data_IF_643443448416
#
_entry.id   IF_643443448416
#
_cell.length_a   1.000
_cell.length_b   1.000
_cell.length_c   1.000
_cell.angle_alpha   90.00
_cell.angle_beta   90.00
_cell.angle_gamma   90.00
#
_symmetry.space_group_name_H-M   'P 1'
#
loop_
_entity.id
_entity.type
_entity.pdbx_description
1 polymer ?
#
# COMPACT_ATOMS: atom_id res chain seq x y z
N UNK A 1 -16.87 -9.44 28.67
CA UNK A 1 -16.23 -8.76 27.82
C UNK A 1 -17.97 -7.62 27.95
N UNK A 2 -17.37 -6.49 28.29
CA UNK A 2 -17.97 -5.34 28.15
C UNK A 2 -18.78 -5.08 27.15
N UNK A 3 -20.36 -5.28 26.77
CA UNK A 3 -20.64 -5.13 25.65
C UNK A 3 -20.77 -3.28 25.41
N UNK A 4 -20.08 -3.26 23.76
CA UNK A 4 -20.09 -1.92 23.41
C UNK A 4 -20.83 -1.47 22.15
N UNK A 5 -21.74 -0.85 22.53
CA UNK A 5 -22.60 -0.22 21.48
C UNK A 5 -22.05 0.97 20.55
N UNK A 6 -21.90 0.69 19.06
CA UNK A 6 -21.51 0.88 18.42
C UNK A 6 -22.65 1.95 17.54
N UNK A 7 -22.28 3.15 17.03
CA UNK A 7 -23.12 4.07 16.33
C UNK A 7 -22.91 4.80 14.78
N UNK A 8 -23.77 4.05 14.25
CA UNK A 8 -23.71 4.33 12.56
C UNK A 8 -23.55 5.85 12.53
N UNK A 9 -24.63 6.32 13.59
CA UNK A 9 -24.79 8.18 13.19
C UNK A 9 -23.31 9.22 13.43
N UNK A 10 -22.29 7.91 14.10
CA UNK A 10 -20.62 8.52 14.54
C UNK A 10 -20.26 9.02 12.90
N UNK A 11 -20.65 8.10 11.96
CA UNK A 11 -20.35 8.24 10.17
C UNK A 11 -20.56 9.33 9.59
N UNK A 12 -22.26 10.29 10.34
CA UNK A 12 -22.87 11.35 9.79
C UNK A 12 -24.27 10.93 9.05
N UNK A 13 -24.38 11.49 8.20
CA UNK A 13 -25.77 10.75 7.17
C UNK A 13 -25.32 9.50 6.11
N UNK A 14 -23.69 8.97 5.98
CA UNK A 14 -23.23 8.25 5.35
C UNK A 14 -24.33 6.51 5.48
N UNK A 15 -25.07 6.29 6.10
CA UNK A 15 -25.82 4.95 6.36
C UNK A 15 -27.41 5.49 6.40
N UNK A 16 -27.57 6.61 6.23
CA UNK A 16 -28.95 7.18 5.66
C UNK A 16 -29.33 7.68 4.26
N UNK A 17 -27.80 8.07 3.62
CA UNK A 17 -27.89 8.30 2.53
C UNK A 17 -27.99 6.80 1.28
N UNK A 18 -28.46 7.26 0.10
CA UNK A 18 -28.63 6.17 -1.14
C UNK A 18 -27.20 6.13 -1.33
N UNK A 19 -26.75 4.45 -1.65
CA UNK A 19 -25.51 3.97 -1.96
C UNK A 19 -25.29 4.68 -3.53
N UNK A 20 -26.40 4.72 -4.39
CA UNK A 20 -26.10 5.56 -6.06
C UNK A 20 -26.03 6.77 -5.75
N UNK A 21 -26.29 7.60 -4.71
CA UNK A 21 -25.97 8.91 -4.32
C UNK A 21 -24.67 9.60 -4.08
N UNK A 22 -23.99 8.26 -3.04
CA UNK A 22 -22.31 8.60 -2.78
C UNK A 22 -21.70 8.77 -3.81
N UNK A 23 -20.36 9.75 -3.11
CA UNK A 23 -19.33 9.45 -3.94
C UNK A 23 -18.75 7.79 -3.85
N UNK A 24 -17.79 7.85 -4.84
CA UNK A 24 -17.41 6.16 -4.54
C UNK A 24 -16.05 5.57 -3.73
N UNK A 25 -16.04 6.81 -2.84
CA UNK A 25 -15.02 7.02 -1.51
C UNK A 25 -15.71 6.40 -0.42
N UNK A 26 -17.23 7.00 -0.49
CA UNK A 26 -18.14 6.74 0.58
C UNK A 26 -19.04 5.91 0.07
N UNK A 27 -19.47 5.04 -0.99
CA UNK A 27 -19.72 4.03 -1.00
C UNK A 27 -18.75 2.29 -0.68
N UNK A 28 -17.15 2.84 -0.82
CA UNK A 28 -16.35 1.72 -0.60
C UNK A 28 -15.98 2.15 1.44
N UNK A 29 -16.50 3.50 1.78
CA UNK A 29 -16.23 3.35 3.22
C UNK A 29 -17.56 2.64 3.88
N UNK A 30 -18.71 2.43 3.13
CA UNK A 30 -19.76 2.06 3.99
C UNK A 30 -19.56 0.06 3.99
N UNK A 31 -18.97 -0.14 2.96
CA UNK A 31 -18.75 -1.10 2.73
C UNK A 31 -18.34 -1.72 3.14
N UNK A 32 -17.14 -1.62 4.02
CA UNK A 32 -16.08 -1.67 4.66
C UNK A 32 -16.90 -1.65 6.29
N UNK A 33 -17.34 -0.63 6.24
CA UNK A 33 -17.97 -0.30 8.22
C UNK A 33 -18.99 -1.53 8.29
N UNK A 34 -19.55 -1.89 6.90
CA UNK A 34 -20.56 -2.79 7.38
C UNK A 34 -19.80 -4.12 7.59
N UNK A 35 -18.97 -4.85 6.91
CA UNK A 35 -18.30 -5.77 7.03
C UNK A 35 -18.01 -5.76 8.75
N UNK A 36 -16.96 -4.74 9.20
CA UNK A 36 -17.12 -4.60 10.50
C UNK A 36 -18.08 -4.25 11.56
N UNK A 37 -19.62 -3.90 11.40
CA UNK A 37 -20.66 -3.70 12.24
C UNK A 37 -21.12 -5.45 12.12
N UNK A 38 -20.86 -5.84 11.03
CA UNK A 38 -21.08 -7.24 11.50
C UNK A 38 -20.85 -7.99 12.17
N UNK A 39 -18.82 -8.20 11.90
CA UNK A 39 -18.11 -9.04 12.65
C UNK A 39 -18.26 -8.66 14.11
N UNK A 40 -18.89 -7.29 14.62
CA UNK A 40 -19.20 -6.88 15.97
C UNK A 40 -20.52 -7.02 16.64
N UNK A 41 -21.45 -7.09 15.79
CA UNK A 41 -22.42 -7.65 15.99
C UNK A 41 -22.38 -9.28 16.13
N UNK A 42 -21.73 -10.18 15.40
CA UNK A 42 -21.69 -11.48 15.54
C UNK A 42 -20.68 -11.53 16.82
N UNK A 43 -20.15 -10.94 17.47
CA UNK A 43 -19.40 -11.18 18.89
C UNK A 43 -20.46 -10.58 19.75
N UNK A 44 -21.29 -10.44 19.58
CA UNK A 44 -22.46 -9.92 20.84
C UNK A 44 -22.40 -8.66 20.89
N UNK A 45 -21.46 -7.51 20.25
CA UNK A 45 -22.23 -6.13 20.26
C UNK A 45 -23.47 -5.30 19.83
N UNK A 46 -24.10 -4.63 20.21
CA UNK A 46 -24.87 -3.81 19.85
C UNK A 46 -24.71 -2.57 18.31
N UNK A 47 -25.08 -3.09 17.48
CA UNK A 47 -24.75 -1.96 16.54
C UNK A 47 -26.00 -1.31 16.04
N UNK A 48 -26.42 0.01 15.86
CA UNK A 48 -27.29 0.96 16.05
C UNK A 48 -27.38 2.38 15.25
N UNK A 49 -28.29 3.21 14.94
CA UNK A 49 -27.94 4.38 14.55
C UNK A 49 -29.13 5.29 15.47
N UNK A 50 -28.28 6.21 15.92
CA UNK A 50 -29.06 6.89 16.98
C UNK A 50 -29.78 6.17 18.17
N UNK A 51 -30.74 6.31 18.14
CA UNK A 51 -31.89 5.73 19.15
C UNK A 51 -32.00 3.98 18.13
N UNK A 52 -32.01 3.84 17.15
CA UNK A 52 -32.38 2.79 16.46
C UNK A 52 -31.47 2.01 16.73
N UNK A 53 -31.88 0.36 17.05
CA UNK A 53 -31.00 -0.75 16.94
C UNK A 53 -31.05 -1.53 15.95
N UNK A 54 -29.74 -1.83 15.40
CA UNK A 54 -30.22 -2.85 13.92
C UNK A 54 -29.36 -3.83 13.94
N UNK A 55 -30.25 -5.12 13.25
CA UNK A 55 -30.03 -6.76 13.75
C UNK A 55 -28.85 -6.73 12.10
N UNK A 56 -28.74 -8.20 12.13
CA UNK A 56 -28.33 -9.17 11.17
C UNK A 56 -28.68 -8.18 9.65
N UNK A 57 -30.16 -8.63 9.84
CA UNK A 57 -30.90 -7.90 8.22
C UNK A 57 -30.78 -6.92 7.80
N UNK A 58 -30.37 -5.69 8.97
CA UNK A 58 -30.47 -4.30 8.98
C UNK A 58 -29.07 -3.74 7.99
N UNK A 59 -28.09 -4.43 8.16
CA UNK A 59 -26.33 -4.44 8.31
C UNK A 59 -26.39 -5.45 6.35
N UNK A 60 -27.22 -6.51 6.40
CA UNK A 60 -27.04 -7.59 4.84
C UNK A 60 -28.14 -6.99 4.53
N UNK A 61 -28.64 -6.21 4.17
CA UNK A 61 -29.84 -5.18 3.36
C UNK A 61 -29.22 -4.66 2.51
N UNK A 62 -28.42 -3.88 3.49
CA UNK A 62 -27.96 -2.24 2.95
C UNK A 62 -26.31 -2.60 2.21
N UNK A 63 -25.88 -3.73 2.93
CA UNK A 63 -24.78 -4.28 2.09
C UNK A 63 -25.41 -4.87 0.89
N UNK A 64 -26.06 -5.83 0.58
CA UNK A 64 -26.50 -6.24 -0.58
C UNK A 64 -26.80 -4.73 -2.05
N UNK A 65 -27.62 -4.12 -1.19
CA UNK A 65 -27.72 -2.31 -2.03
C UNK A 65 -26.09 -1.94 -2.60
N UNK A 66 -25.30 -1.65 -1.83
CA UNK A 66 -23.87 -1.34 -1.83
C UNK A 66 -23.24 -2.43 -2.85
N UNK A 67 -23.19 -3.68 -2.40
CA UNK A 67 -22.69 -4.27 -3.25
C UNK A 67 -22.84 -4.09 -4.90
N UNK A 68 -24.49 -4.05 -5.12
CA UNK A 68 -24.76 -3.72 -6.26
C UNK A 68 -24.48 -3.14 -7.19
N UNK A 69 -24.37 -1.58 -6.29
CA UNK A 69 -23.65 -0.33 -6.64
C UNK A 69 -22.20 0.06 -6.82
N UNK A 70 -21.37 -0.66 -6.04
CA UNK A 70 -20.44 -0.84 -5.99
C UNK A 70 -19.86 -2.15 -7.33
N UNK A 71 -20.64 -3.09 -7.91
CA UNK A 71 -20.81 -3.75 -9.11
C UNK A 71 -20.78 -3.05 -10.40
N UNK A 72 -21.88 -2.27 -10.40
CA UNK A 72 -22.29 -1.22 -11.17
C UNK A 72 -21.48 0.03 -11.47
N UNK A 73 -20.45 0.27 -10.78
CA UNK A 73 -19.24 0.96 -10.94
C UNK A 73 -18.21 0.47 -10.97
N UNK A 74 -18.38 -0.98 -11.08
CA UNK A 74 -16.73 -1.75 -11.75
C UNK A 74 -16.03 -1.96 -10.68
N UNK A 75 -16.32 -2.00 -8.67
CA UNK A 75 -15.55 -2.08 -7.88
C UNK A 75 -15.64 -3.78 -7.64
N UNK A 76 -14.27 -4.09 -7.16
CA UNK A 76 -13.91 -5.74 -6.76
C UNK A 76 -14.54 -5.44 -5.24
N UNK A 77 -15.46 -6.30 -5.29
CA UNK A 77 -15.47 -6.76 -3.80
C UNK A 77 -14.53 -7.70 -3.03
N UNK A 78 -13.50 -7.45 -1.85
CA UNK A 78 -12.46 -8.61 -1.70
C UNK A 78 -12.52 -9.15 -0.46
N UNK A 79 -13.85 -8.62 0.24
CA UNK A 79 -13.76 -9.05 1.66
C UNK A 79 -14.45 -10.71 1.50
N UNK A 80 -13.56 -11.63 2.27
CA UNK A 80 -14.44 -13.08 2.11
C UNK A 80 -14.57 -13.54 3.33
N UNK A 81 -15.70 -12.94 4.18
CA UNK A 81 -16.44 -12.77 5.22
C UNK A 81 -17.74 -13.48 5.07
N UNK A 82 -18.45 -13.21 6.45
CA UNK A 82 -19.86 -14.30 6.52
C UNK A 82 -20.51 -13.15 5.81
N UNK A 83 -20.25 -11.79 5.89
CA UNK A 83 -21.30 -11.36 5.49
C UNK A 83 -21.71 -10.98 3.75
N UNK A 84 -20.23 -11.41 3.17
CA UNK A 84 -20.11 -11.22 1.71
C UNK A 84 -20.46 -12.50 1.54
N UNK A 85 -20.52 -13.63 2.08
CA UNK A 85 -21.10 -14.83 1.42
C UNK A 85 -22.65 -14.96 1.48
N UNK A 86 -23.55 -14.63 2.51
CA UNK A 86 -24.23 -14.10 2.87
C UNK A 86 -25.06 -13.31 1.90
N UNK A 87 -24.37 -12.20 1.23
CA UNK A 87 -24.97 -11.62 0.57
C UNK A 87 -24.95 -11.69 -1.08
N UNK A 88 -23.58 -12.27 -1.17
CA UNK A 88 -23.60 -12.98 -2.80
C UNK A 88 -24.58 -14.39 -3.11
N UNK A 89 -24.99 -15.03 -1.72
CA UNK A 89 -26.50 -16.28 -2.01
C UNK A 89 -27.57 -15.92 -1.98
N UNK A 90 -27.90 -14.48 -1.75
CA UNK A 90 -29.11 -13.52 -2.19
C UNK A 90 -28.89 -12.64 -3.64
N UNK A 91 -27.74 -12.54 -4.23
CA UNK A 91 -27.75 -11.79 -5.29
C UNK A 91 -27.64 -13.06 -6.24
N UNK A 92 -26.96 -13.74 -6.26
CA UNK A 92 -26.93 -14.63 -7.29
C UNK A 92 -28.65 -15.88 -7.50
N UNK A 93 -29.51 -15.73 -5.88
CA UNK A 93 -31.16 -15.59 -6.38
C UNK A 93 -31.93 -15.11 -7.06
N UNK A 94 -31.21 -13.86 -7.55
CA UNK A 94 -31.80 -12.54 -8.66
C UNK A 94 -31.20 -12.63 -9.90
N UNK A 95 -29.85 -13.29 -10.18
CA UNK A 95 -29.70 -13.13 -11.29
C UNK A 95 -29.64 -13.75 -12.89
N UNK A 96 -30.32 -13.29 -13.51
CA UNK A 96 -30.06 -13.59 -15.23
C UNK A 96 -29.13 -13.19 -15.72
N UNK A 97 -28.23 -14.13 -16.20
CA UNK A 97 -26.62 -13.82 -16.69
C UNK A 97 -26.53 -12.97 -17.92
N UNK A 98 -26.29 -11.78 -17.94
CA UNK A 98 -24.99 -10.69 -19.03
C UNK A 98 -23.75 -11.04 -19.19
N UNK A 99 -23.60 -11.95 -20.43
CA UNK A 99 -22.63 -11.84 -21.37
C UNK A 99 -22.13 -10.48 -21.73
N UNK A 100 -21.23 -9.94 -21.01
CA UNK A 100 -19.84 -9.26 -21.13
C UNK A 100 -19.20 -8.69 -20.01
N UNK A 101 -18.02 -9.21 -19.83
CA UNK A 101 -17.55 -8.65 -18.56
C UNK A 101 -16.02 -8.84 -18.46
N UNK A 102 -15.47 -9.20 -19.42
CA UNK A 102 -13.88 -9.57 -19.92
C UNK A 102 -12.90 -8.72 -19.89
N UNK A 103 -12.97 -7.52 -19.18
CA UNK A 103 -11.96 -6.12 -18.60
C UNK A 103 -12.18 -5.21 -17.69
N UNK A 104 -11.81 -6.47 -16.73
CA UNK A 104 -11.63 -5.76 -15.16
C UNK A 104 -10.12 -5.73 -14.89
N UNK A 105 -9.36 -4.63 -14.86
CA UNK A 105 -8.21 -4.26 -14.54
C UNK A 105 -8.38 -4.72 -12.78
N UNK A 106 -7.24 -5.95 -12.50
CA UNK A 106 -7.36 -6.44 -11.09
C UNK A 106 -6.72 -5.66 -10.36
N UNK A 107 -7.39 -4.89 -9.57
CA UNK A 107 -7.26 -4.01 -8.20
C UNK A 107 -6.22 -4.65 -7.15
N UNK A 108 -4.81 -3.88 -6.73
CA UNK A 108 -4.00 -4.34 -5.87
C UNK A 108 -2.92 -6.33 -6.20
N UNK A 109 -2.18 -5.74 -6.86
CA UNK A 109 -1.16 -6.61 -7.94
C UNK A 109 -0.60 -7.07 -6.59
N UNK A 110 0.42 -8.08 -6.37
CA UNK A 110 1.39 -8.47 -5.59
C UNK A 110 2.29 -8.25 -6.46
N UNK A 111 3.36 -7.21 -5.85
CA UNK A 111 4.53 -6.69 -6.42
C UNK A 111 5.49 -7.73 -6.55
N UNK A 112 6.20 -7.87 -8.03
CA UNK A 112 6.81 -8.32 -8.86
C UNK A 112 8.05 -9.06 -7.82
N UNK A 113 8.86 -8.33 -7.04
CA UNK A 113 10.17 -8.19 -5.96
C UNK A 113 9.90 -7.56 -5.19
N UNK A 114 10.24 -7.91 -4.33
CA UNK A 114 10.56 -7.04 -2.83
C UNK A 114 12.26 -6.27 -2.70
N UNK A 115 12.12 -5.21 -1.86
CA UNK A 115 13.19 -4.45 -2.05
C UNK A 115 13.91 -4.85 -0.33
N UNK A 116 14.60 -4.37 0.27
CA UNK A 116 15.47 -3.88 1.87
C UNK A 116 14.54 -2.64 1.92
N UNK A 117 13.74 -2.68 2.90
CA UNK A 117 13.35 -1.46 3.50
C UNK A 117 11.55 -1.13 2.74
N UNK A 118 11.25 -2.24 2.21
CA UNK A 118 10.19 -2.49 1.08
C UNK A 118 8.81 -2.44 2.25
N UNK A 119 7.70 -1.11 1.73
CA UNK A 119 6.81 -1.45 2.41
C UNK A 119 5.44 -2.38 2.22
N UNK A 120 5.96 -3.28 1.83
CA UNK A 120 4.50 -4.66 1.08
C UNK A 120 3.84 -4.57 2.58
N UNK A 121 3.73 -4.71 3.73
CA UNK A 121 2.77 -4.65 4.72
C UNK A 121 1.99 -3.40 4.93
N UNK A 122 2.54 -2.24 4.48
CA UNK A 122 2.07 -0.86 4.82
C UNK A 122 1.39 -0.51 3.60
N UNK A 123 1.71 -0.96 2.53
CA UNK A 123 0.92 -0.56 1.26
C UNK A 123 -0.15 -0.23 0.91
N UNK A 124 -1.24 -1.03 1.33
CA UNK A 124 -2.47 -0.98 1.20
C UNK A 124 -2.75 0.37 1.96
N UNK A 125 -2.21 0.22 3.13
CA UNK A 125 -2.40 1.49 4.40
C UNK A 125 -1.94 2.83 3.50
N UNK A 126 -0.84 2.76 2.84
CA UNK A 126 -0.48 3.87 2.61
C UNK A 126 -1.42 4.03 1.30
N UNK A 127 -1.90 3.31 0.50
CA UNK A 127 -2.53 3.52 -0.60
C UNK A 127 -3.67 4.52 -0.28
N UNK A 128 -4.76 3.72 0.62
CA UNK A 128 -5.53 4.48 1.51
C UNK A 128 -5.69 5.68 1.70
N UNK A 129 -4.91 6.25 2.06
CA UNK A 129 -4.05 8.00 2.27
C UNK A 129 -4.09 8.99 1.08
N UNK A 130 -4.09 7.78 -0.07
CA UNK A 130 -3.30 8.80 -1.37
C UNK A 130 -4.73 9.94 -1.86
N UNK A 131 -4.57 10.82 -1.66
CA UNK A 131 -5.72 11.72 -2.57
C UNK A 131 -6.03 11.36 -3.57
N UNK A 132 -6.77 11.97 -4.41
CA UNK A 132 -7.26 12.31 -5.72
C UNK A 132 -5.63 13.17 -6.63
N UNK A 133 -5.18 12.63 -7.37
CA UNK A 133 -4.40 13.27 -8.41
C UNK A 133 -4.32 12.35 -9.88
N UNK A 134 -3.47 13.69 -10.70
CA UNK A 134 -2.99 12.93 -12.32
C UNK A 134 -2.12 12.03 -11.95
N UNK A 135 -0.84 12.45 -11.73
CA UNK A 135 0.20 11.90 -11.54
C UNK A 135 0.96 11.20 -10.52
N UNK A 136 1.33 9.90 -10.57
CA UNK A 136 2.15 9.32 -9.50
C UNK A 136 3.13 8.99 -9.40
N UNK A 137 3.88 9.48 -8.58
CA UNK A 137 5.55 8.99 -8.87
C UNK A 137 5.98 8.36 -7.19
N UNK A 138 6.69 7.54 -7.75
CA UNK A 138 7.55 6.83 -6.37
C UNK A 138 9.40 7.21 -6.52
N UNK A 139 9.42 8.30 -6.17
CA UNK A 139 11.26 8.67 -6.76
C UNK A 139 12.23 7.97 -6.16
N UNK A 140 12.12 6.86 -5.04
CA UNK A 140 12.87 5.98 -4.76
C UNK A 140 11.45 4.57 -4.15
N UNK A 141 11.46 4.11 -5.81
CA UNK A 141 10.37 2.66 -6.17
C UNK A 141 11.24 1.30 -5.35
N UNK A 142 11.90 1.67 -4.64
CA UNK A 142 12.81 -0.20 -4.29
C UNK A 142 11.81 -1.36 -5.38
N UNK A 143 10.87 -1.60 -4.30
CA UNK A 143 9.95 -3.00 -4.54
C UNK A 143 8.91 -2.66 -5.32
N UNK A 144 8.53 -0.47 -5.65
CA UNK A 144 6.76 -0.58 -5.95
C UNK A 144 5.88 -0.77 -5.10
N UNK A 145 6.12 -0.87 -3.98
CA UNK A 145 5.16 -1.77 -3.01
C UNK A 145 3.32 -0.96 -2.60
N UNK A 146 4.10 0.40 -3.17
CA UNK A 146 2.20 1.48 -3.12
C UNK A 146 1.76 1.47 -4.12
N UNK A 147 2.76 1.62 -5.07
CA UNK A 147 2.28 1.75 -6.78
C UNK A 147 1.21 0.12 -7.25
N UNK A 148 1.69 -1.00 -6.68
CA UNK A 148 1.00 -2.20 -6.79
C UNK A 148 -0.02 -2.28 -5.86
N UNK A 149 -0.14 -1.32 -4.61
CA UNK A 149 -1.00 -1.69 -3.97
C UNK A 149 -2.69 -0.53 -4.47
N UNK A 150 -2.09 0.20 -5.22
CA UNK A 150 -3.14 1.90 -5.71
C UNK A 150 -3.37 1.19 -6.70
N UNK A 151 -5.00 1.63 -6.84
CA UNK A 151 -5.29 1.59 -7.95
C UNK A 151 -4.52 2.28 -9.07
N UNK A 152 -4.57 2.46 -10.42
CA UNK A 152 -3.67 3.32 -11.70
C UNK A 152 -3.87 4.02 -11.60
N UNK A 153 -3.25 5.29 -11.95
CA UNK A 153 -3.44 6.92 -12.06
C UNK A 153 -3.18 7.13 -13.62
N UNK A 154 -3.78 8.11 -14.42
CA UNK A 154 -3.34 8.64 -15.75
C UNK A 154 -1.87 8.37 -16.03
N UNK A 155 -1.49 8.67 -15.12
CA UNK A 155 0.20 8.84 -15.21
C UNK A 155 0.88 8.28 -14.38
N UNK A 156 1.70 7.19 -14.20
CA UNK A 156 2.64 6.74 -13.07
C UNK A 156 3.73 6.85 -13.88
N UNK A 157 5.22 7.27 -12.83
CA UNK A 157 6.43 7.08 -12.89
C UNK A 157 6.62 6.27 -11.57
N UNK A 158 7.99 5.54 -11.94
CA UNK A 158 8.87 4.65 -10.80
C UNK A 158 10.21 5.63 -11.20
N UNK A 159 11.04 6.12 -10.16
CA UNK A 159 12.31 5.92 -10.16
C UNK A 159 13.06 5.36 -9.24
N UNK A 160 14.13 4.88 -9.23
CA UNK A 160 15.11 4.76 -8.04
C UNK A 160 16.94 4.93 -8.52
N UNK A 161 17.55 5.38 -7.54
CA UNK A 161 18.68 5.41 -7.79
C UNK A 161 19.69 4.13 -7.92
N UNK A 162 19.09 3.40 -7.49
CA UNK A 162 19.46 1.70 -7.72
C UNK A 162 19.59 1.31 -9.19
N UNK A 163 20.96 1.64 -9.85
CA UNK A 163 20.62 0.60 -11.32
C UNK A 163 20.09 -0.46 -11.61
N UNK A 164 20.14 -1.25 -10.75
CA UNK A 164 19.68 -2.59 -10.79
C UNK A 164 18.22 -2.97 -10.44
N UNK A 165 17.65 -2.04 -9.63
CA UNK A 165 16.11 -1.70 -8.99
C UNK A 165 15.64 -1.45 -10.68
N UNK A 166 16.20 -0.15 -10.93
CA UNK A 166 15.28 0.58 -12.10
C UNK A 166 15.42 -0.36 -13.31
N UNK A 167 16.56 -1.61 -13.36
CA UNK A 167 16.74 -2.23 -14.32
C UNK A 167 15.55 -3.19 -14.37
N UNK A 168 14.99 -3.91 -13.42
CA UNK A 168 14.47 -5.07 -13.24
C UNK A 168 13.08 -4.56 -13.23
N UNK A 169 12.33 -3.21 -12.89
CA UNK A 169 11.37 -2.76 -13.39
C UNK A 169 11.14 -2.20 -14.89
N UNK A 170 12.21 -2.17 -15.49
CA UNK A 170 12.68 -1.68 -16.94
C UNK A 170 11.90 -2.81 -17.53
N UNK A 171 12.79 -4.00 -17.23
CA UNK A 171 12.57 -5.05 -17.53
C UNK A 171 11.13 -6.17 -17.39
N UNK A 172 10.63 -6.15 -16.67
CA UNK A 172 9.43 -6.21 -16.12
C UNK A 172 8.51 -5.71 -17.20
N UNK A 173 8.59 -4.85 -17.35
CA UNK A 173 7.72 -3.56 -18.36
C UNK A 173 7.91 -4.15 -19.78
N UNK A 174 9.18 -4.12 -19.90
CA UNK A 174 9.42 -4.51 -21.56
C UNK A 174 10.00 -5.54 -22.71
N UNK A 175 9.79 -6.67 -21.53
CA UNK A 175 10.14 -8.05 -21.69
C UNK A 175 9.45 -8.43 -23.14
N UNK A 176 9.67 -9.66 -23.31
CA UNK A 176 9.05 -10.04 -24.77
C UNK A 176 8.55 -11.54 -24.60
N UNK A 177 7.64 -11.93 -25.05
CA UNK A 177 7.53 -13.40 -25.22
C UNK A 177 8.69 -13.98 -25.02
N UNK A 178 9.16 -13.70 -26.18
CA UNK A 178 10.41 -14.45 -25.95
C UNK A 178 11.24 -14.86 -24.68
N UNK A 179 11.93 -13.74 -24.30
CA UNK A 179 12.55 -13.50 -23.07
C UNK A 179 11.64 -14.18 -21.65
N UNK A 180 10.29 -14.14 -21.69
CA UNK A 180 9.39 -14.91 -20.65
C UNK A 180 9.67 -16.50 -20.96
N UNK A 181 9.62 -16.81 -21.89
CA UNK A 181 9.56 -18.53 -22.38
C UNK A 181 11.05 -18.64 -22.13
N UNK A 182 11.94 -18.12 -22.66
CA UNK A 182 13.49 -18.56 -21.84
C UNK A 182 13.91 -18.40 -20.76
N UNK A 183 13.13 -17.21 -19.51
CA UNK A 183 13.13 -17.43 -18.25
C UNK A 183 12.69 -18.69 -17.77
N UNK A 184 11.01 -18.81 -18.13
CA UNK A 184 10.93 -19.70 -17.28
C UNK A 184 11.22 -20.61 -17.37
N UNK A 185 12.32 -21.58 -17.89
CA UNK A 185 13.27 -22.70 -18.52
C UNK A 185 14.08 -22.52 -17.54
N UNK A 186 14.33 -21.72 -16.75
CA UNK A 186 15.28 -21.48 -15.63
C UNK A 186 15.22 -22.12 -14.39
N UNK A 187 16.06 -22.25 -13.41
CA UNK A 187 15.73 -22.80 -11.74
C UNK A 187 15.10 -21.90 -11.32
N UNK A 188 13.78 -21.68 -10.56
CA UNK A 188 13.57 -20.89 -10.17
C UNK A 188 12.51 -21.11 -8.68
N UNK A 189 13.57 -22.68 -8.27
CA UNK A 189 13.50 -22.91 -6.63
C UNK A 189 14.66 -22.74 -6.00
N UNK A 190 14.20 -21.71 -4.75
CA UNK A 190 15.51 -21.18 -4.16
C UNK A 190 16.38 -22.17 -3.54
N UNK A 191 17.42 -22.97 -4.83
CA UNK A 191 18.85 -23.33 -4.29
C UNK A 191 20.32 -22.43 -3.68
N UNK A 192 20.96 -22.93 -2.71
CA UNK A 192 22.39 -22.54 -2.05
C UNK A 192 23.27 -22.71 -3.42
N UNK A 193 23.13 -23.68 -3.80
CA UNK A 193 24.44 -23.78 -4.95
C UNK A 193 24.30 -22.72 -6.36
N UNK A 194 22.87 -22.80 -7.12
CA UNK A 194 22.44 -21.80 -7.29
C UNK A 194 22.32 -20.29 -6.94
N UNK A 195 22.01 -20.01 -5.65
CA UNK A 195 22.18 -18.52 -5.07
C UNK A 195 23.77 -18.08 -5.47
N UNK A 196 24.79 -18.99 -4.54
CA UNK A 196 26.39 -18.92 -5.38
C UNK A 196 26.65 -18.51 -6.20
N UNK A 197 26.45 -19.03 -7.50
CA UNK A 197 26.60 -19.69 -8.66
C UNK A 197 25.94 -17.88 -9.39
N UNK A 198 25.10 -17.66 -9.08
CA UNK A 198 24.60 -15.92 -9.45
C UNK A 198 25.05 -15.35 -9.34
N UNK A 199 25.35 -15.24 -7.82
CA UNK A 199 26.23 -14.25 -6.80
C UNK A 199 27.73 -13.84 -7.60
N UNK A 200 28.15 -14.87 -8.14
CA UNK A 200 29.63 -14.81 -8.59
C UNK A 200 29.22 -15.03 -10.19
N UNK A 201 28.21 -14.97 -10.94
CA UNK A 201 28.29 -14.58 -12.19
C UNK A 201 28.33 -13.59 -12.96
N UNK A 202 29.18 -13.11 -14.03
CA UNK A 202 28.54 -12.26 -14.54
C UNK A 202 27.79 -11.77 -15.75
N UNK A 203 26.78 -11.55 -15.90
CA UNK A 203 26.04 -11.78 -16.76
C UNK A 203 26.25 -10.94 -17.89
N UNK A 204 26.29 -11.91 -19.19
CA UNK A 204 26.16 -11.39 -20.73
C UNK A 204 25.16 -11.13 -21.01
N UNK A 205 23.88 -10.97 -21.25
CA UNK A 205 22.67 -10.55 -21.64
C UNK A 205 21.55 -9.69 -20.49
N UNK A 206 20.77 -9.15 -21.04
CA UNK A 206 19.71 -8.75 -19.71
C UNK A 206 18.85 -9.54 -19.27
N UNK A 207 18.44 -10.55 -20.10
CA UNK A 207 18.00 -11.59 -19.54
C UNK A 207 18.95 -12.56 -18.36
N UNK A 208 19.97 -12.39 -18.56
CA UNK A 208 21.05 -13.03 -17.52
C UNK A 208 20.89 -12.12 -16.48
N UNK A 209 20.99 -10.92 -16.47
CA UNK A 209 21.32 -10.00 -15.46
C UNK A 209 20.06 -9.77 -14.84
N UNK A 210 18.55 -9.59 -15.39
CA UNK A 210 17.44 -9.85 -14.77
C UNK A 210 17.35 -10.96 -13.44
N UNK A 211 17.50 -12.26 -15.11
CA UNK A 211 17.33 -13.81 -13.62
C UNK A 211 18.46 -13.57 -12.89
N UNK A 212 19.76 -12.75 -12.73
CA UNK A 212 20.36 -12.78 -11.42
C UNK A 212 19.83 -12.24 -10.54
N UNK A 213 19.09 -11.02 -10.74
CA UNK A 213 19.15 -10.14 -10.02
C UNK A 213 17.70 -10.06 -9.35
N UNK A 214 16.46 -10.76 -9.84
CA UNK A 214 15.80 -11.23 -9.64
C UNK A 214 15.78 -12.21 -8.70
N UNK A 215 16.57 -13.47 -8.71
CA UNK A 215 17.06 -14.23 -7.98
C UNK A 215 17.43 -14.32 -6.85
N UNK A 216 18.17 -13.53 -6.48
CA UNK A 216 19.21 -12.95 -5.68
C UNK A 216 18.64 -12.44 -4.53
N UNK A 217 17.17 -11.21 -5.03
CA UNK A 217 16.39 -10.14 -4.45
C UNK A 217 15.52 -11.88 -3.58
N UNK A 218 14.88 -13.05 -3.50
CA UNK A 218 14.69 -13.79 -3.05
C UNK A 218 15.12 -14.57 -2.19
N UNK A 219 16.45 -14.72 -2.80
CA UNK A 219 17.57 -16.02 -2.11
C UNK A 219 18.48 -15.11 -0.99
N UNK A 220 18.76 -14.34 -1.15
CA UNK A 220 19.26 -13.55 0.01
C UNK A 220 18.39 -12.70 1.05
N UNK A 221 19.64 -13.10 2.34
CA UNK A 221 19.03 -12.16 3.64
C UNK A 221 18.37 -10.88 3.33
N UNK A 222 17.43 -10.60 3.70
CA UNK A 222 17.07 -9.21 4.01
C UNK A 222 16.56 -8.40 2.79
N UNK A 223 17.00 -9.62 1.41
CA UNK A 223 16.42 -9.05 -0.20
C UNK A 223 18.11 -8.36 -0.67
N UNK A 224 19.04 -8.80 0.32
CA UNK A 224 20.07 -7.78 0.02
C UNK A 224 20.57 -8.47 -0.79
N UNK A 225 21.03 -7.76 -2.63
CA UNK A 225 21.16 -8.45 -3.56
C UNK A 225 23.10 -8.93 -3.65
N UNK A 226 23.85 -9.65 -3.34
CA UNK A 226 25.40 -10.03 -2.74
C UNK A 226 25.25 -9.97 -1.58
N UNK A 227 24.36 -10.16 -0.72
CA UNK A 227 24.28 -10.65 0.35
C UNK A 227 24.31 -12.32 0.84
N UNK A 228 24.22 -12.96 2.08
CA UNK A 228 24.31 -14.17 2.07
C UNK A 228 22.95 -14.89 1.88
N UNK A 229 23.16 -16.07 1.41
CA UNK A 229 21.82 -17.16 1.06
C UNK A 229 21.11 -17.15 2.60
N UNK A 230 19.56 -17.12 2.01
CA UNK A 230 18.65 -17.05 3.43
C UNK A 230 17.48 -18.61 3.50
N UNK A 231 18.37 -19.01 4.56
CA UNK A 231 17.95 -20.47 4.95
C UNK A 231 16.45 -20.80 5.13
N UNK A 232 15.76 -19.83 5.20
CA UNK A 232 14.26 -19.42 5.39
C UNK A 232 13.22 -19.54 4.52
N UNK A 233 14.39 -19.72 2.84
CA UNK A 233 13.73 -19.73 1.75
C UNK A 233 14.18 -20.88 0.85
N UNK A 234 14.78 -21.86 1.52
CA UNK A 234 15.18 -22.64 0.72
C UNK A 234 14.79 -23.61 0.27
N UNK A 235 14.12 -24.33 -0.89
CA UNK A 235 13.33 -24.96 -1.76
C UNK A 235 12.35 -24.76 -2.12
N UNK A 236 11.86 -23.12 -1.40
CA UNK A 236 10.79 -22.43 -2.00
C UNK A 236 10.61 -21.91 -3.93
N UNK A 237 9.84 -22.68 -4.28
CA UNK A 237 9.56 -22.44 -6.02
C UNK A 237 8.97 -20.76 -5.88
N UNK A 238 9.71 -20.36 -6.42
CA UNK A 238 9.19 -18.36 -7.22
C UNK A 238 8.45 -19.39 -8.53
N UNK A 239 6.65 -18.84 -8.21
CA UNK A 239 6.22 -18.85 -9.07
C UNK A 239 6.54 -17.56 -10.79
N UNK A 240 7.49 -17.85 -11.32
CA UNK A 240 8.17 -17.17 -12.06
C UNK A 240 7.18 -16.58 -13.14
N UNK A 241 6.49 -17.40 -14.39
CA UNK A 241 5.72 -17.08 -15.43
C UNK A 241 4.42 -16.60 -14.49
N UNK A 242 3.68 -16.35 -13.75
CA UNK A 242 2.59 -15.91 -13.56
C UNK A 242 2.53 -14.56 -12.91
N UNK A 243 3.85 -14.66 -12.29
CA UNK A 243 4.63 -13.44 -11.38
C UNK A 243 4.55 -12.14 -12.54
N UNK A 244 5.74 -12.29 -13.75
CA UNK A 244 6.08 -11.59 -14.72
C UNK A 244 5.05 -11.49 -15.04
N UNK A 245 4.10 -12.17 -15.49
CA UNK A 245 2.99 -11.85 -16.77
C UNK A 245 1.97 -10.39 -15.77
N UNK A 246 1.60 -11.01 -15.11
CA UNK A 246 0.99 -9.92 -13.98
C UNK A 246 1.64 -8.90 -13.72
N UNK A 247 2.68 -8.33 -13.47
CA UNK A 247 3.59 -7.48 -13.25
C UNK A 247 3.60 -6.79 -14.22
N UNK A 248 4.60 -7.29 -15.74
CA UNK A 248 3.79 -6.53 -16.78
C UNK A 248 2.50 -5.69 -17.15
N UNK A 249 1.80 -6.39 -16.82
CA UNK A 249 0.46 -5.96 -16.96
C UNK A 249 0.15 -4.88 -16.61
N UNK A 250 0.72 -4.54 -15.09
CA UNK A 250 0.62 -3.35 -14.06
C UNK A 250 1.99 -2.11 -14.40
N UNK A 251 2.51 -2.83 -15.23
CA UNK A 251 3.30 -1.84 -15.39
C UNK A 251 3.58 -1.03 -16.82
N UNK A 252 2.86 -1.46 -17.87
CA UNK A 252 2.52 -1.41 -19.24
C UNK A 252 2.69 -0.02 -18.88
N UNK A 253 2.08 0.76 -18.40
CA UNK A 253 2.00 2.68 -18.74
C UNK A 253 2.66 2.82 -17.50
N UNK A 254 3.75 2.69 -17.18
CA UNK A 254 4.82 3.24 -15.99
C UNK A 254 5.89 3.51 -16.30
N UNK A 255 5.95 5.07 -16.30
CA UNK A 255 7.28 5.33 -16.50
C UNK A 255 8.50 5.03 -15.53
N UNK A 256 9.64 4.36 -16.31
CA UNK A 256 10.72 3.88 -15.10
C UNK A 256 12.21 4.80 -15.66
N UNK A 257 12.82 5.29 -14.74
CA UNK A 257 13.98 6.08 -14.77
C UNK A 257 15.05 5.62 -13.34
N UNK A 258 16.30 5.94 -13.81
CA UNK A 258 17.44 5.92 -13.01
C UNK A 258 18.45 6.99 -12.91
N UNK A 259 17.05 8.15 -12.15
CA UNK A 259 17.74 9.31 -11.65
C UNK A 259 18.33 9.60 -10.82
N UNK A 260 18.92 11.08 -10.22
CA UNK A 260 18.83 11.50 -9.41
C UNK A 260 16.81 11.57 -8.18
N UNK A 261 16.95 11.40 -7.47
CA UNK A 261 15.53 11.70 -7.09
C UNK A 261 15.05 13.49 -6.78
N UNK A 262 16.54 14.39 -6.46
CA UNK A 262 15.82 15.74 -6.31
C UNK A 262 15.45 16.16 -7.82
N UNK A 263 15.85 15.41 -9.12
CA UNK A 263 15.50 15.49 -10.18
C UNK A 263 14.15 14.90 -11.02
N UNK A 264 13.76 13.80 -10.20
CA UNK A 264 12.55 12.82 -10.55
C UNK A 264 11.77 14.47 -9.51
N UNK A 265 11.84 14.90 -8.58
CA UNK A 265 10.78 15.76 -7.73
C UNK A 265 11.04 16.83 -8.96
N UNK A 266 12.09 17.50 -9.11
CA UNK A 266 11.61 18.20 -10.34
C UNK A 266 10.94 18.26 -11.75
N UNK A 267 11.07 16.95 -12.09
CA UNK A 267 10.40 16.51 -13.37
C UNK A 267 9.03 16.81 -13.30
N UNK A 268 8.64 16.27 -11.70
CA UNK A 268 7.11 16.03 -11.83
C UNK A 268 6.49 16.96 -11.12
N UNK A 269 6.94 17.90 -10.22
CA UNK A 269 6.46 18.77 -9.32
C UNK A 269 5.02 19.74 -9.98
N UNK A 270 3.93 19.65 -9.50
CA UNK A 270 2.61 19.85 -10.00
C UNK A 270 1.90 19.85 -8.91
N UNK A 271 0.43 20.47 -9.08
CA UNK A 271 -0.93 20.90 -8.65
C UNK A 271 -1.61 19.25 -8.75
N UNK A 272 -0.97 18.63 -9.67
CA UNK A 272 -1.87 17.46 -9.85
C UNK A 272 -0.52 15.99 -9.84
N UNK A 273 0.14 16.07 -9.10
CA UNK A 273 0.79 15.01 -9.09
C UNK A 273 1.06 14.83 -7.67
N UNK A 274 0.84 13.55 -6.46
CA UNK A 274 1.16 12.43 -6.01
C UNK A 274 2.31 12.17 -5.60
N UNK A 275 3.46 12.31 -4.92
CA UNK A 275 4.66 11.41 -4.44
C UNK A 275 4.35 10.65 -3.45
N UNK A 276 4.46 9.48 -3.66
CA UNK A 276 5.06 8.94 -2.50
C UNK A 276 6.39 8.66 -2.61
N UNK A 277 7.08 8.89 -1.27
CA UNK A 277 8.54 8.92 -1.42
C UNK A 277 8.79 8.12 0.09
N UNK A 278 9.55 7.00 0.16
CA UNK A 278 10.48 6.22 0.76
C UNK A 278 11.97 6.20 1.05
N UNK A 279 12.39 7.53 1.39
CA UNK A 279 13.74 7.73 1.00
C UNK A 279 14.96 6.48 2.07
N UNK A 280 16.01 6.36 1.86
CA UNK A 280 16.74 5.73 2.67
C UNK A 280 17.51 6.26 4.10
N UNK A 281 17.09 5.73 5.18
CA UNK A 281 17.16 6.09 6.35
C UNK A 281 18.13 6.62 7.11
N UNK A 282 18.25 7.68 7.63
CA UNK A 282 19.96 7.75 7.97
C UNK A 282 20.18 7.25 9.50
N UNK A 283 21.55 6.95 9.47
CA UNK A 283 22.04 5.85 10.37
C UNK A 283 21.29 4.81 10.22
N UNK A 284 20.52 4.37 9.42
CA UNK A 284 20.47 2.99 9.40
C UNK A 284 21.25 2.17 8.28
N UNK A 285 21.66 1.12 8.09
CA UNK A 285 22.42 0.71 7.85
C UNK A 285 21.74 0.17 5.73
N UNK A 286 22.13 1.13 5.18
CA UNK A 286 22.16 1.47 3.45
C UNK A 286 23.15 0.65 2.98
N UNK A 287 22.35 -0.07 2.38
CA UNK A 287 23.78 -1.14 1.36
C UNK A 287 24.28 -0.44 0.17
N UNK A 288 24.13 0.50 0.11
CA UNK A 288 24.82 1.53 -0.99
C UNK A 288 24.64 2.54 -0.59
N UNK A 289 25.85 4.01 -0.72
CA UNK A 289 25.58 5.22 -0.35
C UNK A 289 24.97 6.07 -1.42
N UNK A 290 24.21 6.07 -1.58
CA UNK A 290 23.89 6.55 -2.57
C UNK A 290 23.94 8.11 -2.88
N UNK A 291 24.66 8.56 -1.81
CA UNK A 291 24.74 10.38 -1.47
C UNK A 291 23.80 10.88 -1.16
N UNK A 292 22.69 10.28 -0.85
CA UNK A 292 21.19 10.90 0.20
C UNK A 292 21.91 12.05 1.96
N UNK A 293 21.18 12.70 1.41
CA UNK A 293 21.56 14.39 2.46
C UNK A 293 20.33 14.76 2.90
N UNK A 294 19.94 14.54 4.17
CA UNK A 294 18.58 14.98 4.68
C UNK A 294 18.50 16.44 4.74
N UNK A 295 19.08 17.27 4.44
CA UNK A 295 19.41 18.52 4.66
C UNK A 295 18.62 18.39 2.99
N UNK A 296 19.15 18.55 1.77
CA UNK A 296 18.69 18.47 0.27
C UNK A 296 17.28 18.18 0.81
N UNK A 297 16.82 16.87 0.71
CA UNK A 297 15.78 15.82 0.65
C UNK A 297 14.80 16.97 1.39
N UNK A 298 14.74 17.48 3.11
CA UNK A 298 13.89 18.54 3.40
C UNK A 298 13.72 19.62 2.58
N UNK A 299 14.86 20.43 2.52
CA UNK A 299 14.68 21.35 1.59
C UNK A 299 14.29 21.29 -0.06
N UNK A 300 14.35 20.36 -0.50
CA UNK A 300 13.22 19.92 -1.79
C UNK A 300 11.75 19.95 -1.57
N UNK A 301 11.66 19.14 -0.04
CA UNK A 301 10.83 18.88 0.43
C UNK A 301 9.48 19.84 0.47
N UNK A 302 10.09 21.16 1.00
CA UNK A 302 9.27 22.27 1.20
C UNK A 302 8.74 23.30 0.39
N UNK A 303 9.89 22.52 -1.01
CA UNK A 303 9.37 23.45 -2.09
C UNK A 303 8.39 22.87 -3.38
N UNK A 304 7.74 21.83 -2.77
CA UNK A 304 7.04 21.13 -3.98
C UNK A 304 5.62 21.82 -3.93
N UNK A 305 5.24 21.90 -4.85
CA UNK A 305 3.77 22.08 -5.09
C UNK A 305 2.75 21.14 -4.96
N UNK A 306 3.34 19.72 -5.52
CA UNK A 306 2.53 18.20 -5.64
C UNK A 306 2.39 18.45 -3.80
N UNK A 307 1.21 17.13 -3.63
CA UNK A 307 1.16 16.89 -2.58
C UNK A 307 2.24 14.96 -2.05
N UNK A 308 2.48 14.95 -0.60
CA UNK A 308 3.38 13.97 -0.59
C UNK A 308 2.68 13.21 0.10
N UNK A 309 3.34 11.95 0.80
CA UNK A 309 3.54 11.10 1.38
C UNK A 309 4.90 10.66 1.43
N UNK A 310 5.72 10.93 3.00
CA UNK A 310 7.00 10.83 3.02
C UNK A 310 6.80 9.19 4.38
N UNK A 311 7.34 8.20 4.16
CA UNK A 311 7.47 6.78 5.19
C UNK A 311 8.90 7.65 5.34
N UNK A 312 9.36 7.79 6.72
CA UNK A 312 10.63 7.59 7.70
C UNK A 312 10.86 7.34 8.91
N UNK A 313 11.92 7.45 9.75
CA UNK A 313 12.15 6.75 10.89
C UNK A 313 11.16 7.38 12.19
N UNK A 314 10.63 6.98 13.10
CA UNK A 314 9.73 7.55 13.93
C UNK A 314 10.66 8.73 15.11
N UNK A 315 12.25 8.02 14.78
CA UNK A 315 12.97 8.97 15.64
C UNK A 315 13.22 9.94 15.08
N UNK A 316 12.96 10.54 14.04
CA UNK A 316 13.13 11.43 13.05
C UNK A 316 12.22 12.82 12.77
N UNK A 317 11.08 12.11 14.07
CA UNK A 317 9.98 13.29 13.66
C UNK A 317 10.25 14.49 13.59
N UNK A 318 10.86 15.65 14.37
CA UNK A 318 11.27 16.50 14.36
C UNK A 318 11.51 17.26 13.41
N UNK A 319 12.12 16.66 12.10
CA UNK A 319 12.55 17.19 10.67
C UNK A 319 10.43 17.37 10.12
N UNK A 320 10.08 16.90 10.76
CA UNK A 320 8.45 17.28 10.17
C UNK A 320 8.25 18.42 10.77
N UNK A 321 8.53 18.94 11.60
CA UNK A 321 7.57 20.60 11.96
C UNK A 321 7.03 20.99 11.32
N UNK A 322 5.44 20.97 11.13
CA UNK A 322 4.70 22.29 10.49
C UNK A 322 3.99 21.15 9.80
N UNK A 323 4.24 19.89 9.41
CA UNK A 323 3.56 18.87 8.62
C UNK A 323 2.46 17.98 9.14
N UNK A 324 1.68 17.07 8.45
CA UNK A 324 1.23 16.49 9.27
C UNK A 324 1.93 14.92 9.64
N UNK A 325 2.00 14.70 10.73
CA UNK A 325 2.73 13.59 11.29
C UNK A 325 1.60 12.10 12.09
N UNK A 326 1.85 11.20 11.55
CA UNK A 326 1.47 9.81 11.43
C UNK A 326 2.66 8.72 12.31
N UNK A 327 1.87 8.03 13.43
CA UNK A 327 2.76 6.91 13.74
C UNK A 327 2.08 5.88 13.33
N UNK A 328 2.72 5.06 12.67
CA UNK A 328 2.18 3.70 12.37
C UNK A 328 2.92 2.32 12.80
N UNK A 329 2.17 1.55 13.85
CA UNK A 329 3.11 0.44 14.51
C UNK A 329 2.97 -0.91 13.10
N UNK A 330 4.46 -1.48 13.61
CA UNK A 330 4.26 -2.67 12.11
C UNK A 330 4.99 -3.98 12.82
N UNK A 331 4.81 -5.10 12.92
CA UNK A 331 5.85 -6.03 13.33
C UNK A 331 7.11 -5.56 12.67
N UNK A 332 8.44 -6.52 13.60
CA UNK A 332 9.77 -6.05 12.87
C UNK A 332 10.01 -7.48 12.19
N UNK A 333 10.77 -7.35 10.56
CA UNK A 333 10.50 -8.24 9.65
C UNK A 333 12.26 -7.99 9.70
N UNK A 334 12.94 -8.43 10.16
CA UNK A 334 14.68 -8.02 9.77
C UNK A 334 15.19 -8.81 11.44
N UNK A 335 14.61 -9.46 12.27
CA UNK A 335 15.34 -10.68 13.11
C UNK A 335 14.45 -12.20 12.76
N UNK A 336 15.07 -12.90 12.70
CA UNK A 336 14.86 -14.16 12.45
C UNK A 336 14.00 -14.93 13.16
N UNK A 337 14.12 -16.22 12.94
CA UNK A 337 12.69 -16.92 14.05
C UNK A 337 12.91 -16.53 15.22
N UNK A 338 11.72 -16.21 15.65
CA UNK A 338 11.30 -15.53 17.25
C UNK A 338 11.04 -13.88 16.62
N UNK A 339 11.64 -13.25 15.42
CA UNK A 339 11.08 -12.00 15.63
C UNK A 339 10.45 -11.33 15.58
N UNK A 340 9.10 -11.55 15.59
CA UNK A 340 7.48 -11.49 15.46
C UNK A 340 6.72 -10.63 16.68
N UNK A 341 7.78 -10.55 17.75
CA UNK A 341 6.91 -10.47 18.98
C UNK A 341 7.02 -8.83 19.00
N UNK A 342 8.32 -7.68 18.18
CA UNK A 342 8.29 -6.34 18.70
C UNK A 342 8.06 -5.79 17.86
N UNK A 343 7.23 -4.63 18.43
CA UNK A 343 6.48 -3.59 17.22
C UNK A 343 7.57 -2.57 17.00
N UNK A 344 7.74 -2.45 16.01
CA UNK A 344 8.29 -1.43 15.29
C UNK A 344 7.55 -0.16 15.06
N UNK A 345 7.64 1.01 15.22
CA UNK A 345 7.04 2.14 15.07
C UNK A 345 7.67 2.83 13.89
N UNK A 346 6.99 3.16 12.43
CA UNK A 346 7.09 3.76 11.28
C UNK A 346 6.54 5.35 11.43
N UNK A 347 6.74 6.27 11.07
CA UNK A 347 6.74 8.00 10.47
C UNK A 347 5.80 7.83 9.17
N UNK A 348 4.67 8.24 9.06
CA UNK A 348 4.74 8.52 7.92
C UNK A 348 4.25 10.06 8.08
N UNK A 349 4.61 11.38 7.67
CA UNK A 349 4.40 12.74 7.35
C UNK A 349 3.74 12.85 5.96
N UNK A 350 3.11 14.41 5.88
CA UNK A 350 2.40 14.73 4.63
C UNK A 350 2.17 16.02 4.87
N UNK A 351 2.26 16.66 3.66
CA UNK A 351 1.67 17.99 3.55
C UNK A 351 0.52 18.71 3.05
N UNK A 352 -0.72 17.61 3.55
CA UNK A 352 -2.06 17.39 3.38
C UNK A 352 -2.32 16.58 4.87
N UNK A 353 -3.69 17.45 5.03
CA UNK A 353 -3.88 16.12 6.35
C UNK A 353 -4.61 14.92 5.84
N UNK A 354 -4.11 14.09 6.48
CA UNK A 354 -4.60 12.46 6.09
C UNK A 354 -5.83 12.46 7.06
N UNK A 355 -6.93 11.93 6.30
CA UNK A 355 -7.75 11.44 7.14
C UNK A 355 -8.30 10.57 7.54
N UNK A 356 -7.90 10.05 8.97
CA UNK A 356 -8.00 8.60 9.34
C UNK A 356 -9.78 7.84 8.56
N UNK A 357 -8.72 6.72 7.49
CA UNK A 357 -10.28 5.83 7.18
C UNK A 357 -9.95 5.11 8.22
N UNK A 358 -8.97 4.53 9.52
CA UNK A 358 -9.33 3.58 10.09
C UNK A 358 -8.56 4.19 11.40
N UNK A 359 -8.83 3.59 12.58
CA UNK A 359 -8.75 3.37 14.51
C UNK A 359 -7.46 3.42 14.62
N UNK A 360 -6.31 3.27 14.10
CA UNK A 360 -5.00 2.84 14.51
C UNK A 360 -4.13 4.03 13.55
N UNK A 361 -4.45 5.20 13.50
CA UNK A 361 -3.95 6.70 13.43
C UNK A 361 -4.17 7.35 15.46
N UNK A 362 -2.98 7.13 15.82
CA UNK A 362 -2.55 7.98 16.68
C UNK A 362 -2.02 9.33 16.38
N UNK A 363 -2.64 10.48 16.41
CA UNK A 363 -2.35 11.87 15.78
C UNK A 363 -2.00 12.43 17.42
N UNK A 364 -0.21 11.80 17.39
CA UNK A 364 0.62 12.94 18.69
C UNK A 364 1.10 14.11 18.06
N UNK A 365 0.48 15.14 18.05
CA UNK A 365 1.02 16.66 18.00
C UNK A 365 -0.23 17.50 17.60
N UNK A 366 -0.71 18.20 19.37
CA UNK A 366 -0.86 19.10 19.45
C UNK A 366 -0.46 20.02 19.25
N UNK A 367 -0.90 21.72 18.38
CA UNK A 367 -0.24 22.59 18.56
C UNK A 367 -0.17 22.88 19.80
N UNK A 368 1.33 23.13 20.27
CA UNK A 368 2.15 24.11 21.39
C UNK A 368 1.65 25.37 21.13
N UNK A 369 0.58 25.66 21.76
CA UNK A 369 0.08 26.98 22.01
C UNK A 369 1.12 27.59 23.50
N UNK A 370 2.30 28.23 22.56
CA UNK A 370 2.47 28.81 23.66
C UNK A 370 1.61 29.71 24.72
N UNK A 371 2.13 29.49 26.05
CA UNK A 371 1.17 30.03 27.11
C UNK A 371 0.10 29.46 27.37
N UNK A 372 0.86 28.38 28.98
CA UNK A 372 0.06 27.24 29.62
C UNK A 372 -1.06 27.93 30.25
N UNK A 373 -2.26 27.74 30.01
CA UNK A 373 -3.64 27.99 30.52
C UNK A 373 -4.11 26.73 29.73
N UNK A 374 -4.45 25.84 31.13
CA UNK A 374 -5.29 24.58 31.32
C UNK A 374 -6.81 24.69 30.65
N UNK A 375 -6.63 24.35 29.36
CA UNK A 375 -8.37 24.39 28.45
C UNK A 375 -8.75 23.40 29.72
N UNK A 376 -9.74 23.34 30.64
CA UNK A 376 -10.82 22.64 31.20
C UNK A 376 -11.44 22.51 29.50
N UNK A 377 -11.74 21.26 29.11
CA UNK A 377 -12.88 20.71 28.24
C UNK A 377 -14.30 20.56 28.94
N UNK A 378 -15.34 21.91 29.30
CA UNK A 378 -16.28 21.64 29.85
C UNK A 378 -17.07 20.95 28.75
N UNK A 379 -18.29 19.80 29.15
CA UNK A 379 -18.73 19.36 27.99
C UNK A 379 -20.06 20.49 27.73
N UNK A 380 -20.52 20.98 26.54
CA UNK A 380 -21.35 21.79 26.48
C UNK A 380 -22.25 20.64 25.83
N UNK A 381 -23.90 20.54 26.31
CA UNK A 381 -24.91 20.17 25.71
C UNK A 381 -25.81 21.17 25.05
N UNK A 382 -26.82 20.83 24.61
CA UNK A 382 -27.76 21.36 23.97
C UNK A 382 -27.41 22.34 22.74
N UNK A 383 -28.68 22.14 21.97
CA UNK A 383 -30.01 21.58 21.72
C UNK A 383 -29.94 21.16 20.20
#
# INVERSE_FOLDING_TARGET
>A
MKLVKIDLADFGELFRSDPANLPDQELLSMDYILHRAWAMLQAGHQIGYATEVWDAQDLLSLHVIVLQEMTRRGFQHTMQDALQEQTLAILMQDAEEPADMAAAVEKGVRQAFGSYGGKRYLAHKIASYIPHHRTYVEPFAGGAAVLYAKDPSPQEALNDKDAEIAFMHKFIRDHSVEDRNALAKREWRILKDTHERLKAMKPETDRDRFYKSFYLTRSSYGKMRGGGFNKANAGVRIDFPNNIERAQARLKNVAVSNKDYLQVLKDYDSTDTFFYIDPPYPDKFNLFDFGFKEEDFLKALKGLDAKWIVSYPSERKSVFKGYNVYIVKRRNQMRGAGGNQEWVTELMASNFPLKPVHLYLKKDLEPETADGTELTITPVVEL
#
